data_IF_139631649656
#
_entry.id   IF_139631649656
#
_cell.length_a   1.000
_cell.length_b   1.000
_cell.length_c   1.000
_cell.angle_alpha   90.00
_cell.angle_beta   90.00
_cell.angle_gamma   90.00
#
_symmetry.space_group_name_H-M   'P 1'
#
loop_
_entity.id
_entity.type
_entity.pdbx_description
1 polymer ?
#
# COMPACT_ATOMS: atom_id res chain seq x y z
N UNK A 1 -0.61 8.12 -9.06
CA UNK A 1 -1.84 8.79 -9.82
C UNK A 1 -1.48 10.36 -10.40
N UNK A 2 -2.17 10.59 -11.43
CA UNK A 2 -1.75 11.85 -11.87
C UNK A 2 -0.64 11.96 -12.59
N UNK A 3 0.89 11.27 -12.52
CA UNK A 3 2.15 11.09 -13.41
C UNK A 3 2.16 10.27 -14.11
N UNK A 4 1.56 8.94 -13.86
CA UNK A 4 1.94 7.77 -15.08
C UNK A 4 0.81 7.48 -15.41
N UNK A 5 -0.33 7.17 -15.00
CA UNK A 5 -1.85 6.43 -15.31
C UNK A 5 -2.73 7.85 -14.51
N UNK A 6 -4.09 7.65 -15.27
CA UNK A 6 -5.45 8.35 -14.58
C UNK A 6 -6.46 7.42 -14.48
N UNK A 7 -7.33 7.62 -13.40
CA UNK A 7 -8.22 6.49 -13.46
C UNK A 7 -9.55 7.73 -13.22
N UNK A 8 -10.65 6.64 -14.60
CA UNK A 8 -12.13 7.10 -14.44
C UNK A 8 -12.79 6.49 -13.46
N UNK A 9 -12.98 6.73 -12.64
CA UNK A 9 -14.27 5.98 -11.56
C UNK A 9 -15.46 5.78 -11.68
N UNK A 10 -16.11 6.47 -12.56
CA UNK A 10 -17.32 6.40 -13.22
C UNK A 10 -17.32 5.00 -14.21
N UNK A 11 -16.45 5.42 -14.87
CA UNK A 11 -16.45 4.44 -16.33
C UNK A 11 -15.75 2.86 -16.01
N UNK A 12 -14.67 3.00 -14.85
CA UNK A 12 -14.04 2.03 -14.59
C UNK A 12 -12.94 2.22 -15.38
N UNK A 13 -12.40 3.17 -15.52
CA UNK A 13 -11.02 2.66 -16.75
C UNK A 13 -9.58 3.78 -16.14
N UNK A 14 -8.86 2.59 -16.22
CA UNK A 14 -7.38 3.08 -15.84
C UNK A 14 -7.03 3.46 -17.24
N UNK A 15 -6.50 4.41 -17.80
CA UNK A 15 -5.71 5.06 -18.95
C UNK A 15 -4.53 4.99 -18.24
N UNK A 16 -3.45 4.73 -18.82
CA UNK A 16 -1.84 4.66 -18.88
C UNK A 16 -1.43 5.85 -19.42
N UNK A 17 -0.29 6.86 -19.03
CA UNK A 17 -0.75 8.29 -19.68
C UNK A 17 1.11 8.01 -20.36
N UNK A 18 2.01 7.38 -19.39
CA UNK A 18 3.35 7.21 -19.63
C UNK A 18 3.58 6.42 -21.02
N UNK A 19 4.68 7.26 -21.70
CA UNK A 19 4.76 6.56 -23.30
C UNK A 19 5.65 5.31 -23.09
N UNK A 20 6.69 5.84 -22.26
CA UNK A 20 7.52 4.72 -21.69
C UNK A 20 7.20 3.28 -21.12
N UNK A 21 6.39 3.16 -20.51
CA UNK A 21 5.55 1.80 -20.14
C UNK A 21 4.58 1.06 -21.29
N UNK A 22 4.04 2.17 -22.14
CA UNK A 22 3.47 1.71 -23.79
C UNK A 22 4.45 1.17 -24.00
N UNK A 23 5.53 1.74 -24.44
CA UNK A 23 6.89 1.33 -25.36
C UNK A 23 7.29 0.19 -24.69
N UNK A 24 7.45 -0.39 -23.52
CA UNK A 24 8.27 -1.30 -22.92
C UNK A 24 7.66 -2.91 -23.18
N UNK A 25 6.53 -2.91 -23.70
CA UNK A 25 5.37 -4.00 -23.35
C UNK A 25 5.38 -4.46 -21.99
N UNK A 26 5.76 -4.27 -21.31
CA UNK A 26 5.46 -4.64 -19.29
C UNK A 26 4.11 -4.89 -19.33
N UNK A 27 4.20 -6.02 -18.28
CA UNK A 27 2.73 -6.15 -18.03
C UNK A 27 2.49 -5.28 -17.03
N UNK A 28 1.18 -5.44 -17.01
CA UNK A 28 0.40 -4.29 -16.01
C UNK A 28 -0.75 -4.69 -15.07
N UNK A 29 -0.37 -5.20 -13.97
CA UNK A 29 -1.12 -5.61 -13.16
C UNK A 29 -2.23 -4.56 -12.60
N UNK A 30 -3.47 -4.74 -12.60
CA UNK A 30 -4.76 -3.55 -11.84
C UNK A 30 -5.08 -4.39 -11.06
N UNK A 31 -5.65 -4.19 -10.24
CA UNK A 31 -5.93 -4.46 -8.70
C UNK A 31 -7.70 -3.48 -8.88
N UNK A 32 -8.73 -4.55 -9.02
CA UNK A 32 -9.90 -3.20 -8.52
C UNK A 32 -10.35 -3.92 -7.23
N UNK A 33 -10.48 -2.94 -6.35
CA UNK A 33 -11.61 -3.01 -5.28
C UNK A 33 -13.28 -2.08 -5.64
N UNK A 34 -14.17 -3.52 -6.04
CA UNK A 34 -15.77 -2.97 -5.92
C UNK A 34 -16.27 -2.94 -4.81
N UNK A 35 -16.68 -2.24 -4.54
CA UNK A 35 -18.00 -1.76 -3.35
C UNK A 35 -19.14 -2.00 -3.75
N UNK A 36 -19.56 -2.70 -5.07
CA UNK A 36 -20.86 -3.25 -5.20
C UNK A 36 -20.98 -4.28 -4.32
N UNK A 37 -22.20 -3.89 -3.40
CA UNK A 37 -23.32 -4.74 -2.49
C UNK A 37 -23.69 -5.90 -2.37
N UNK A 38 -22.58 -6.92 -3.47
CA UNK A 38 -23.68 -8.02 -4.17
C UNK A 38 -22.47 -9.31 -3.72
N UNK A 39 -21.77 -8.92 -2.88
CA UNK A 39 -20.73 -10.27 -1.66
C UNK A 39 -21.79 -10.08 -0.45
N UNK A 40 -22.79 -11.37 -0.27
CA UNK A 40 -23.43 -11.52 1.34
C UNK A 40 -22.67 -12.38 2.35
N UNK A 41 -21.80 -11.43 2.36
CA UNK A 41 -20.76 -11.52 3.85
C UNK A 41 -20.59 -10.46 4.29
N UNK A 42 -20.38 -10.25 5.36
CA UNK A 42 -20.62 -9.26 6.64
C UNK A 42 -18.78 -9.09 6.54
N UNK A 43 -18.09 -8.10 6.15
CA UNK A 43 -16.63 -7.95 6.53
C UNK A 43 -16.19 -6.74 7.64
N UNK A 44 -15.21 -7.11 9.15
CA UNK A 44 -15.75 -6.27 9.70
C UNK A 44 -13.81 -6.05 10.02
N UNK A 45 -13.52 -5.22 9.65
CA UNK A 45 -12.12 -4.32 10.14
C UNK A 45 -12.07 -4.01 11.09
N UNK A 46 -11.14 -3.98 12.42
CA UNK A 46 -10.55 -3.30 13.38
C UNK A 46 -9.23 -3.14 13.78
N UNK A 47 -8.48 -2.45 14.43
CA UNK A 47 -7.24 -2.43 14.49
C UNK A 47 -6.82 -0.88 14.85
N UNK A 48 -5.60 -0.73 15.10
CA UNK A 48 -4.86 0.49 16.00
C UNK A 48 -3.43 0.17 15.20
N UNK A 49 -2.92 1.81 14.52
CA UNK A 49 -1.80 2.28 14.23
C UNK A 49 -1.66 3.65 14.86
N UNK A 50 -0.28 3.43 15.41
CA UNK A 50 0.49 3.42 16.74
C UNK A 50 1.82 4.47 15.50
N UNK A 51 2.09 6.19 15.59
CA UNK A 51 2.80 6.61 14.98
C UNK A 51 3.78 7.46 15.83
N UNK A 52 4.27 7.24 15.69
CA UNK A 52 5.82 8.16 16.43
C UNK A 52 6.56 8.79 16.24
N UNK A 53 7.04 10.14 15.93
CA UNK A 53 7.80 11.13 15.46
C UNK A 53 8.94 11.60 16.48
N UNK A 54 10.10 10.37 15.84
CA UNK A 54 11.38 10.83 17.09
C UNK A 54 12.16 12.17 16.69
N UNK A 55 12.11 12.35 15.44
CA UNK A 55 12.72 13.74 15.12
C UNK A 55 11.73 14.02 13.82
N UNK A 56 12.12 15.52 13.18
CA UNK A 56 11.58 16.27 12.10
C UNK A 56 11.86 15.48 10.47
N UNK A 57 12.72 14.52 11.08
CA UNK A 57 13.15 13.86 9.74
C UNK A 57 13.15 12.67 9.94
N UNK A 58 12.89 11.77 11.08
CA UNK A 58 12.58 10.58 11.49
C UNK A 58 11.00 10.01 12.32
N UNK A 59 10.70 8.55 11.25
CA UNK A 59 9.21 8.16 12.06
C UNK A 59 9.12 6.68 12.11
N UNK A 60 8.53 6.23 13.21
CA UNK A 60 8.29 4.99 13.47
C UNK A 60 6.59 4.69 13.81
N UNK A 61 6.47 3.66 12.94
CA UNK A 61 5.00 3.03 13.27
C UNK A 61 4.65 1.96 13.25
N UNK A 62 3.73 1.07 14.22
CA UNK A 62 3.09 0.18 14.28
C UNK A 62 1.91 0.24 14.12
N UNK A 63 1.05 -0.94 13.32
CA UNK A 63 0.18 -1.04 12.87
C UNK A 63 -0.48 -2.76 13.22
N UNK A 64 -1.26 -2.47 13.77
CA UNK A 64 -2.19 -3.99 14.17
C UNK A 64 -3.77 -4.05 13.59
N UNK A 65 -4.17 -4.95 12.87
CA UNK A 65 -5.08 -4.87 11.95
C UNK A 65 -6.14 -6.44 12.16
N UNK A 66 -6.76 -6.79 13.14
CA UNK A 66 -7.43 -7.99 12.42
C UNK A 66 -8.68 -7.81 11.71
N UNK A 67 -9.16 -8.34 10.48
CA UNK A 67 -9.97 -8.43 9.43
C UNK A 67 -10.86 -9.70 9.61
N UNK A 68 -12.08 -9.97 10.14
CA UNK A 68 -13.16 -11.02 10.41
C UNK A 68 -14.33 -10.93 9.41
N UNK A 69 -14.65 -12.44 8.48
CA UNK A 69 -16.04 -12.38 7.69
C UNK A 69 -16.53 -12.96 8.57
N UNK A 70 -17.61 -12.72 8.12
CA UNK A 70 -18.77 -13.27 8.95
C UNK A 70 -20.10 -13.90 8.00
N UNK A 71 -20.27 -15.06 7.75
CA UNK A 71 -21.08 -15.57 6.83
C UNK A 71 -22.46 -15.52 7.40
N UNK A 72 -23.78 -15.51 6.72
CA UNK A 72 -25.15 -15.23 6.75
C UNK A 72 -25.29 -16.39 6.85
N UNK A 73 -25.21 -17.29 6.16
CA UNK A 73 -25.49 -18.93 6.74
C UNK A 73 -24.71 -19.78 6.90
N UNK A 74 -24.70 -20.85 7.98
CA UNK A 74 -23.61 -21.74 8.45
C UNK A 74 -23.08 -22.50 7.28
N UNK A 75 -24.04 -22.92 6.53
CA UNK A 75 -23.67 -23.79 5.17
C UNK A 75 -23.05 -22.95 4.37
N UNK A 76 -21.77 -22.94 4.06
CA UNK A 76 -20.67 -22.72 3.09
C UNK A 76 -20.24 -23.59 1.97
N UNK A 77 -20.19 -22.90 0.99
CA UNK A 77 -19.48 -23.56 0.33
C UNK A 77 -17.43 -23.61 -0.19
N UNK A 78 -17.83 -25.05 -0.67
CA UNK A 78 -16.23 -24.94 -0.37
C UNK A 78 -15.45 -23.60 -1.21
N UNK A 79 -14.63 -22.85 -0.53
CA UNK A 79 -13.79 -21.82 -1.24
C UNK A 79 -14.60 -20.95 -0.82
N UNK A 80 -15.67 -20.69 0.19
CA UNK A 80 -16.33 -19.47 0.78
C UNK A 80 -15.69 -19.45 2.07
N UNK A 81 -14.93 -20.20 2.49
CA UNK A 81 -14.65 -20.26 3.65
C UNK A 81 -13.97 -19.00 4.64
N UNK A 82 -14.93 -18.14 5.50
CA UNK A 82 -14.69 -16.55 6.40
C UNK A 82 -13.49 -16.60 6.97
N UNK A 83 -12.79 -15.76 6.70
CA UNK A 83 -11.67 -15.52 6.99
C UNK A 83 -11.52 -14.80 8.43
N UNK A 84 -10.25 -14.76 9.40
CA UNK A 84 -10.17 -13.85 10.28
C UNK A 84 -8.41 -13.85 10.57
N UNK A 85 -8.01 -12.80 9.44
CA UNK A 85 -6.70 -12.85 9.94
C UNK A 85 -6.40 -11.11 10.13
N UNK A 86 -4.95 -11.69 11.02
CA UNK A 86 -4.34 -10.35 11.91
C UNK A 86 -3.23 -10.38 11.26
N UNK A 87 -3.07 -9.35 10.40
CA UNK A 87 -2.26 -8.11 9.90
C UNK A 87 -1.47 -7.80 11.16
N UNK A 88 -0.33 -7.58 11.77
CA UNK A 88 0.35 -6.65 11.93
C UNK A 88 1.88 -6.16 11.50
N UNK A 89 2.19 -4.90 11.70
CA UNK A 89 3.59 -4.54 10.92
C UNK A 89 4.54 -3.78 11.32
N UNK A 90 5.44 -2.97 10.94
CA UNK A 90 6.20 -1.61 11.69
C UNK A 90 6.72 -1.20 10.08
N UNK A 91 6.48 -0.11 10.41
CA UNK A 91 6.69 1.06 9.18
C UNK A 91 8.34 2.10 9.91
N UNK A 92 8.93 2.11 8.86
CA UNK A 92 9.91 3.44 9.84
C UNK A 92 9.98 4.59 8.34
N UNK A 93 10.29 5.95 8.30
CA UNK A 93 10.29 7.16 7.27
C UNK A 93 11.59 7.55 8.18
N UNK A 94 12.47 7.64 7.27
CA UNK A 94 13.84 8.74 7.34
C UNK A 94 13.76 9.66 6.00
N UNK A 95 13.59 10.87 6.28
CA UNK A 95 13.97 11.95 5.52
C UNK A 95 14.99 13.28 5.81
N UNK A 96 16.41 13.39 5.10
CA UNK A 96 17.28 14.16 5.24
C UNK A 96 17.71 14.81 3.40
N UNK A 97 18.23 16.12 4.18
CA UNK A 97 18.26 17.03 2.47
C UNK A 97 20.19 16.34 2.76
N UNK A 98 20.45 16.11 1.60
CA UNK A 98 22.09 15.19 1.02
C UNK A 98 22.86 16.30 0.19
N UNK A 99 23.47 17.49 1.11
CA UNK A 99 24.29 18.57 -0.17
C UNK A 99 25.46 18.26 -0.67
N UNK A 100 25.40 17.29 0.00
CA UNK A 100 26.89 16.74 -0.65
C UNK A 100 26.67 15.61 -2.20
N UNK A 101 25.16 15.56 -2.26
CA UNK A 101 24.65 15.26 -3.59
C UNK A 101 24.77 16.39 -4.62
N UNK A 102 24.21 17.22 -4.21
CA UNK A 102 24.40 18.52 -4.77
C UNK A 102 25.11 18.88 -5.92
N UNK A 103 26.17 19.24 -4.35
CA UNK A 103 27.99 19.17 -5.03
C UNK A 103 28.76 18.71 -5.66
N UNK A 104 28.23 17.28 -5.58
CA UNK A 104 28.68 16.29 -6.06
C UNK A 104 28.51 16.47 -7.82
N UNK A 105 27.23 16.25 -7.87
CA UNK A 105 26.29 16.72 -9.47
C UNK A 105 26.72 18.17 -9.92
N UNK A 106 27.14 18.93 -8.84
CA UNK A 106 27.49 20.66 -9.65
C UNK A 106 29.38 20.32 -10.44
N UNK A 107 30.13 19.12 -10.13
CA UNK A 107 31.34 18.75 -10.78
C UNK A 107 31.75 18.18 -11.81
N UNK A 108 30.22 17.84 -12.70
CA UNK A 108 30.29 17.50 -13.83
C UNK A 108 29.98 18.35 -14.72
N UNK A 109 31.17 18.92 -15.56
CA UNK A 109 31.32 19.60 -16.55
C UNK A 109 30.03 19.62 -17.00
N UNK A 110 29.30 20.90 -17.94
CA UNK A 110 27.96 21.06 -18.49
C UNK A 110 27.32 20.96 -17.18
N UNK A 111 27.23 20.87 -16.78
CA UNK A 111 25.79 20.81 -15.52
C UNK A 111 25.87 21.40 -14.63
N UNK A 112 24.68 22.05 -14.15
CA UNK A 112 24.49 23.27 -13.11
C UNK A 112 23.21 23.15 -12.84
N UNK A 113 23.49 22.64 -11.16
CA UNK A 113 22.42 22.63 -10.43
C UNK A 113 22.33 23.32 -9.04
N UNK A 114 21.16 23.56 -8.98
CA UNK A 114 21.10 24.63 -7.70
C UNK A 114 20.19 23.82 -6.99
N UNK A 115 19.10 22.64 -7.28
CA UNK A 115 18.28 21.90 -6.50
C UNK A 115 18.35 20.87 -4.99
N UNK A 116 17.57 21.48 -4.16
CA UNK A 116 18.22 20.88 -2.85
C UNK A 116 18.42 19.25 -3.21
N UNK A 117 19.28 18.38 -3.23
CA UNK A 117 19.17 16.79 -2.83
C UNK A 117 18.79 16.33 -1.88
N UNK A 118 17.75 15.42 -1.49
CA UNK A 118 17.13 14.50 -0.77
C UNK A 118 17.05 12.98 -0.86
N UNK A 119 17.56 12.36 0.74
CA UNK A 119 17.66 11.33 0.31
C UNK A 119 16.71 10.80 1.75
N UNK A 120 15.49 9.51 0.90
CA UNK A 120 14.35 9.29 1.71
C UNK A 120 14.69 7.73 1.75
N UNK A 121 14.70 6.96 2.61
CA UNK A 121 14.48 5.82 3.38
C UNK A 121 13.11 5.58 3.89
N UNK A 122 12.54 4.36 2.82
CA UNK A 122 11.58 3.80 3.70
C UNK A 122 11.53 2.39 4.38
N UNK A 123 11.14 2.04 5.19
CA UNK A 123 11.17 0.57 5.36
C UNK A 123 9.95 0.34 5.89
N UNK A 124 9.74 -0.98 5.35
CA UNK A 124 8.01 -1.61 6.35
C UNK A 124 8.11 -2.81 6.14
N UNK A 125 7.98 -3.61 7.12
CA UNK A 125 7.77 -5.17 7.42
C UNK A 125 6.54 -5.56 7.96
N UNK A 126 5.58 -6.69 7.43
CA UNK A 126 4.21 -7.03 7.59
C UNK A 126 4.22 -8.50 7.98
N UNK A 127 3.78 -8.47 9.04
CA UNK A 127 3.42 -10.41 8.65
C UNK A 127 1.76 -10.44 8.99
N UNK A 128 1.20 -11.49 7.86
CA UNK A 128 -0.07 -12.15 8.01
C UNK A 128 0.00 -13.06 9.23
N UNK A 129 -0.89 -13.40 9.95
CA UNK A 129 -1.17 -14.55 11.07
C UNK A 129 -2.53 -14.73 9.97
N UNK A 130 -3.11 -16.20 9.06
CA UNK A 130 -4.12 -16.16 8.69
C UNK A 130 -5.36 -17.16 10.04
N UNK A 131 -6.30 -16.99 9.83
CA UNK A 131 -7.31 -17.28 11.04
C UNK A 131 -8.10 -17.90 10.11
N UNK A 132 -9.08 -18.28 10.57
CA UNK A 132 -10.79 -18.64 10.28
C UNK A 132 -12.00 -18.17 11.00
N UNK A 133 -12.86 -17.60 10.46
CA UNK A 133 -13.96 -18.04 11.55
C UNK A 133 -14.72 -18.25 12.74
N UNK A 134 -15.07 -18.41 13.49
CA UNK A 134 -15.52 -18.79 14.55
C UNK A 134 -17.12 -19.18 14.67
N UNK A 135 -17.55 -18.50 13.39
CA UNK A 135 -19.06 -18.58 12.68
C UNK A 135 -19.00 -20.08 12.30
N UNK A 136 -18.38 -20.78 11.59
CA UNK A 136 -18.43 -21.94 11.08
C UNK A 136 -18.16 -23.34 12.05
N UNK A 137 -17.40 -23.59 13.36
CA UNK A 137 -17.00 -24.21 14.35
C UNK A 137 -18.36 -24.78 14.53
N UNK A 138 -18.98 -24.59 14.70
CA UNK A 138 -20.14 -25.28 15.26
C UNK A 138 -21.83 -26.03 14.69
#
# INVERSE_FOLDING_TARGET
>A
ENVHYTVDYIMGKVTIIDKSLIESNTPINVSLENNSLYDFQQKTMIGTNLNYVINDNFNIGATILNLSEKPYTTKVNMGDDPISNTIWGLNTSYKSELPVLTYLVDKIPLINTKAPSNISFLGEVAQLIPGHSKAIEK
#
